data_IF_674078592514
#
_entry.id   IF_674078592514
#
_cell.length_a   1.000
_cell.length_b   1.000
_cell.length_c   1.000
_cell.angle_alpha   90.00
_cell.angle_beta   90.00
_cell.angle_gamma   90.00
#
_symmetry.space_group_name_H-M   'P 1'
#
loop_
_entity.id
_entity.type
_entity.pdbx_description
1 polymer ?
#
# COMPACT_ATOMS: atom_id res chain seq x y z
N UNK A 1 24.51 -4.70 -11.57
CA UNK A 1 24.10 -5.79 -10.50
C UNK A 1 23.07 -5.20 -9.61
N UNK A 2 21.76 -5.08 -10.23
CA UNK A 2 21.36 -4.81 -9.03
C UNK A 2 20.20 -6.23 -7.94
N UNK A 3 21.05 -6.60 -7.25
CA UNK A 3 21.22 -7.55 -5.86
C UNK A 3 19.84 -7.32 -5.51
N UNK A 4 18.92 -6.13 -5.75
CA UNK A 4 17.81 -6.43 -4.89
C UNK A 4 16.80 -6.29 -6.36
N UNK A 5 15.81 -6.89 -6.59
CA UNK A 5 14.30 -6.25 -7.53
C UNK A 5 13.61 -6.17 -6.38
N UNK A 6 13.05 -4.71 -5.91
CA UNK A 6 11.97 -4.16 -5.24
C UNK A 6 11.23 -3.66 -5.84
N UNK A 7 9.86 -4.20 -5.74
CA UNK A 7 8.68 -3.72 -6.37
C UNK A 7 7.67 -3.22 -5.22
N UNK A 8 7.19 -2.11 -5.65
CA UNK A 8 5.21 -2.08 -5.00
C UNK A 8 4.53 -3.04 -5.58
N UNK A 9 4.05 -3.64 -5.01
CA UNK A 9 2.77 -4.97 -5.12
C UNK A 9 1.73 -4.01 -5.16
N UNK A 10 1.10 -3.31 -6.27
CA UNK A 10 -0.45 -2.42 -6.46
C UNK A 10 -1.45 -2.76 -6.18
N UNK A 11 -1.75 -3.67 -5.86
CA UNK A 11 -2.52 -5.17 -5.67
C UNK A 11 -2.57 -5.19 -4.21
N UNK A 12 -2.26 -5.86 -3.90
CA UNK A 12 -1.54 -5.44 -1.89
C UNK A 12 -1.86 -4.41 -1.51
N UNK A 13 -1.21 -3.83 -1.87
CA UNK A 13 -0.79 -2.24 -1.37
C UNK A 13 -2.94 -1.80 -1.65
N UNK A 14 -3.23 -1.86 -2.79
CA UNK A 14 -4.74 -1.45 -2.68
C UNK A 14 -5.74 -2.18 -1.56
N UNK A 15 -5.16 -3.47 -1.47
CA UNK A 15 -6.02 -3.95 0.00
C UNK A 15 -5.93 -3.08 0.67
N UNK A 16 -4.11 -3.23 1.41
CA UNK A 16 -4.08 -2.35 2.40
C UNK A 16 -4.78 -1.30 2.78
N UNK A 17 -5.04 -0.64 1.60
CA UNK A 17 -5.64 0.72 1.74
C UNK A 17 -7.11 0.97 2.07
N UNK A 18 -7.82 -0.63 1.41
CA UNK A 18 -9.00 -0.72 1.59
C UNK A 18 -9.32 -1.52 3.36
N UNK A 19 -8.51 -2.01 3.65
CA UNK A 19 -8.01 -2.68 5.09
C UNK A 19 -8.29 -1.25 6.00
N UNK A 20 -7.01 -0.27 6.00
CA UNK A 20 -7.03 1.13 6.58
C UNK A 20 -8.00 1.64 7.11
N UNK A 21 -8.55 1.49 5.36
CA UNK A 21 -10.01 2.82 5.46
C UNK A 21 -11.20 2.40 6.46
N UNK A 22 -11.50 1.11 6.51
CA UNK A 22 -12.26 0.15 6.94
C UNK A 22 -12.30 0.19 8.72
N UNK A 23 -10.84 0.02 8.95
CA UNK A 23 -10.32 0.23 10.36
C UNK A 23 -10.63 1.58 11.11
N UNK A 24 -10.48 2.44 10.09
CA UNK A 24 -10.73 3.73 10.37
C UNK A 24 -11.96 4.45 10.33
N UNK A 25 -12.76 3.62 9.71
CA UNK A 25 -14.24 3.51 9.36
C UNK A 25 -15.14 5.08 8.57
N UNK A 26 -14.09 5.27 7.98
CA UNK A 26 -14.47 6.22 6.72
C UNK A 26 -14.83 5.26 5.51
N UNK A 27 -16.33 6.13 5.27
CA UNK A 27 -16.38 5.89 3.76
C UNK A 27 -15.86 6.44 2.96
N UNK A 28 -15.80 5.86 1.37
CA UNK A 28 -15.26 5.85 0.41
C UNK A 28 -15.13 7.35 -0.05
N UNK A 29 -16.37 7.79 0.12
CA UNK A 29 -17.12 9.21 -0.05
C UNK A 29 -16.27 10.38 1.07
N UNK A 30 -16.46 9.83 2.22
CA UNK A 30 -15.91 10.52 3.12
C UNK A 30 -14.01 11.50 3.06
N UNK A 31 -13.59 9.32 3.00
CA UNK A 31 -12.33 9.79 2.41
C UNK A 31 -11.59 10.46 1.24
N UNK A 32 -12.62 10.49 -0.07
CA UNK A 32 -11.88 11.39 -0.95
C UNK A 32 -12.07 13.37 -0.31
N UNK A 33 -13.41 13.03 0.63
CA UNK A 33 -13.67 14.38 0.43
C UNK A 33 -12.64 15.05 1.53
N UNK A 34 -12.02 14.08 2.28
CA UNK A 34 -10.63 14.24 3.25
C UNK A 34 -9.40 14.83 2.55
N UNK A 35 -9.67 14.03 1.75
CA UNK A 35 -8.08 14.03 0.66
C UNK A 35 -8.24 15.38 0.08
N UNK A 36 -9.26 15.87 -0.04
CA UNK A 36 -9.56 16.98 -1.54
C UNK A 36 -9.87 16.43 -2.93
N UNK A 37 -10.30 15.47 -2.88
CA UNK A 37 -10.44 14.79 -4.32
C UNK A 37 -11.44 15.14 -4.81
N UNK A 38 -11.67 15.30 -6.23
CA UNK A 38 -12.77 15.41 -7.34
C UNK A 38 -13.43 14.69 -7.27
N UNK A 39 -12.97 13.35 -6.88
CA UNK A 39 -13.72 12.11 -7.45
C UNK A 39 -13.50 10.84 -6.68
N UNK A 40 -14.16 9.92 -5.81
CA UNK A 40 -14.28 8.89 -5.23
C UNK A 40 -13.69 7.74 -6.36
N UNK A 41 -13.53 7.71 -7.62
CA UNK A 41 -13.46 6.84 -8.08
C UNK A 41 -11.42 6.55 -7.93
N UNK A 42 -10.81 7.86 -7.93
CA UNK A 42 -9.46 7.69 -7.38
C UNK A 42 -9.30 6.45 -6.39
N UNK A 43 -10.12 6.35 -5.10
CA UNK A 43 -10.34 5.54 -3.98
C UNK A 43 -10.45 4.57 -4.45
N UNK A 44 -11.10 4.02 -5.39
CA UNK A 44 -11.65 3.13 -5.93
C UNK A 44 -10.35 2.26 -6.96
N UNK A 45 -10.02 3.08 -7.62
CA UNK A 45 -8.43 3.04 -8.21
C UNK A 45 -7.71 2.66 -7.58
N UNK A 46 -7.31 2.97 -6.52
CA UNK A 46 -6.57 2.74 -5.69
C UNK A 46 -6.84 1.25 -5.08
N UNK A 47 -7.86 1.10 -4.44
CA UNK A 47 -8.22 -0.09 -3.62
C UNK A 47 -8.54 -1.32 -4.96
N UNK A 48 -8.51 -1.01 -5.93
CA UNK A 48 -8.52 -2.41 -7.01
C UNK A 48 -6.89 -2.57 -7.28
N UNK A 49 -6.25 -2.06 -7.06
CA UNK A 49 -4.61 -2.09 -7.42
C UNK A 49 -4.62 -1.66 -9.20
N UNK A 50 -5.37 -0.47 -9.26
CA UNK A 50 -5.67 0.09 -11.05
C UNK A 50 -4.30 1.12 -10.90
N UNK A 51 -4.06 1.85 -10.07
CA UNK A 51 -2.56 2.61 -9.66
C UNK A 51 -2.30 2.75 -8.38
N UNK A 52 -1.38 3.44 -8.24
CA UNK A 52 -0.94 3.62 -7.01
C UNK A 52 -1.44 5.42 -6.38
N UNK A 53 -1.27 5.76 -5.24
CA UNK A 53 -2.10 6.73 -5.10
C UNK A 53 -0.55 7.47 -5.22
N UNK A 54 -0.53 9.23 -5.88
CA UNK A 54 0.92 9.97 -5.73
C UNK A 54 1.52 10.07 -4.21
N UNK A 55 2.49 10.70 -4.27
CA UNK A 55 3.47 11.12 -2.72
C UNK A 55 2.17 11.98 -1.94
N UNK A 56 2.15 12.54 -2.98
CA UNK A 56 0.78 13.66 -1.62
C UNK A 56 -0.18 13.15 -0.61
N UNK A 57 -0.62 12.04 -1.80
CA UNK A 57 -2.49 11.06 -1.08
C UNK A 57 -1.28 10.50 -0.38
N UNK A 58 -0.41 9.71 -0.40
CA UNK A 58 0.20 9.00 0.38
C UNK A 58 0.08 9.61 1.70
N UNK A 59 1.24 10.67 1.91
CA UNK A 59 1.22 11.51 3.08
C UNK A 59 -0.10 11.74 3.88
N UNK A 60 -0.88 12.03 2.90
CA UNK A 60 -2.29 12.43 3.62
C UNK A 60 -3.21 11.33 3.90
N UNK A 61 -3.34 10.34 3.11
CA UNK A 61 -3.59 8.95 3.58
C UNK A 61 -2.73 8.28 5.16
N UNK A 62 -1.08 8.34 5.17
CA UNK A 62 -0.75 7.92 6.16
C UNK A 62 -1.55 9.02 7.50
N UNK A 63 -1.39 10.23 7.38
CA UNK A 63 -2.07 11.45 8.48
C UNK A 63 -3.60 10.84 8.65
N UNK A 64 -4.07 10.74 7.63
CA UNK A 64 -5.96 10.36 8.18
C UNK A 64 -5.79 8.63 8.52
N UNK A 65 -4.94 7.83 8.36
CA UNK A 65 -5.36 6.89 8.94
C UNK A 65 -4.34 6.63 9.83
N UNK A 66 -3.37 7.62 10.28
CA UNK A 66 -2.83 7.59 11.54
C UNK A 66 -1.55 6.43 11.84
N UNK A 67 -0.57 6.15 10.42
CA UNK A 67 0.00 5.31 9.82
C UNK A 67 1.70 6.08 9.41
N UNK A 68 2.37 5.48 9.22
CA UNK A 68 3.48 5.45 8.33
C UNK A 68 3.13 5.06 7.02
N UNK A 69 3.69 5.89 5.97
CA UNK A 69 3.82 5.84 4.53
C UNK A 69 4.07 4.11 4.12
N UNK A 70 5.34 3.65 5.32
CA UNK A 70 5.28 2.04 4.64
C UNK A 70 4.47 1.10 5.20
N UNK A 71 3.61 1.27 6.13
CA UNK A 71 2.79 0.86 6.75
C UNK A 71 1.16 0.68 5.51
N UNK A 72 1.12 1.37 5.01
CA UNK A 72 0.29 1.02 3.48
C UNK A 72 1.23 0.55 2.19
N UNK A 73 2.09 0.87 1.68
CA UNK A 73 2.82 0.34 0.57
C UNK A 73 3.29 -1.02 1.15
N UNK A 74 2.77 -2.02 0.23
CA UNK A 74 3.45 -3.41 0.26
C UNK A 74 3.84 -3.49 -1.00
N UNK A 75 5.42 -4.20 -0.59
CA UNK A 75 6.80 -3.75 -1.51
C UNK A 75 6.84 -5.62 -1.33
N UNK A 76 7.13 -5.91 -2.58
CA UNK A 76 7.60 -7.67 -2.51
C UNK A 76 9.30 -7.22 -2.92
N UNK A 77 10.42 -8.26 -2.21
CA UNK A 77 11.40 -8.12 -2.38
C UNK A 77 11.91 -9.28 -3.07
N UNK A 78 12.06 -9.37 -4.13
CA UNK A 78 13.11 -10.82 -5.04
C UNK A 78 14.41 -10.82 -4.28
N UNK A 79 14.80 -11.46 -3.51
CA UNK A 79 16.27 -11.96 -3.28
C UNK A 79 16.76 -12.88 -4.68
N UNK A 80 17.26 -12.73 -5.24
CA UNK A 80 17.81 -13.81 -6.71
C UNK A 80 17.75 -15.53 -6.34
N UNK A 81 17.77 -16.12 -7.33
CA UNK A 81 17.33 -17.27 -6.82
C UNK A 81 19.01 -17.92 -6.98
N UNK A 82 19.84 -17.92 -5.43
CA UNK A 82 20.50 -18.98 -5.31
C UNK A 82 20.91 -19.13 -3.73
N UNK A 83 19.91 -19.06 -3.06
CA UNK A 83 19.73 -19.80 -2.08
C UNK A 83 19.15 -20.88 -1.71
N UNK A 84 19.75 -22.19 -1.98
CA UNK A 84 18.85 -23.55 -1.33
C UNK A 84 18.22 -22.56 -0.27
N UNK A 85 16.63 -23.40 0.22
CA UNK A 85 15.81 -23.44 1.33
C UNK A 85 16.87 -22.99 2.77
N UNK A 86 16.77 -22.05 3.48
CA UNK A 86 17.33 -21.43 4.74
C UNK A 86 16.21 -22.42 5.95
N UNK A 87 17.04 -24.00 5.81
CA UNK A 87 16.74 -24.46 7.37
C UNK A 87 15.99 -23.71 8.16
N UNK A 88 14.98 -23.84 8.51
CA UNK A 88 14.53 -22.36 9.79
C UNK A 88 16.17 -23.16 10.71
N UNK A 89 16.88 -21.51 11.52
CA UNK A 89 17.37 -21.71 12.61
C UNK A 89 16.36 -22.40 13.76
N UNK A 90 15.99 -23.44 14.02
CA UNK A 90 15.60 -24.33 15.34
C UNK A 90 16.75 -24.50 16.40
N UNK A 91 17.02 -24.08 17.40
CA UNK A 91 18.03 -24.08 18.45
C UNK A 91 18.45 -25.91 18.75
#
# INVERSE_FOLDING_TARGET
MDIFEVFVDMQATGDKIKQLRKQNHYKVFDLANALGLESEQAIYKWQRGQCLPNADNLVRLSILFGCHIDDILVHNMTAGEDESPLLPLCA
#
